data_IF_791068883510
#
_entry.id   IF_791068883510
#
_cell.length_a   1.000
_cell.length_b   1.000
_cell.length_c   1.000
_cell.angle_alpha   90.00
_cell.angle_beta   90.00
_cell.angle_gamma   90.00
#
_symmetry.space_group_name_H-M   'P 1'
#
loop_
_entity.id
_entity.type
_entity.pdbx_description
1 polymer ?
#
# COMPACT_ATOMS: atom_id res chain seq x y z
N UNK A 1 -34.34 20.67 -0.35
CA UNK A 1 -33.09 19.62 -0.04
C UNK A 1 -32.74 18.49 -1.70
N UNK A 2 -31.61 18.87 -1.54
CA UNK A 2 -31.04 18.00 -2.89
C UNK A 2 -31.45 16.28 -2.49
N UNK A 3 -32.19 15.70 -3.55
CA UNK A 3 -31.98 14.17 -3.02
C UNK A 3 -30.45 13.63 -3.28
N UNK A 4 -30.69 12.16 -2.62
CA UNK A 4 -29.54 11.24 -2.61
C UNK A 4 -28.97 11.12 -4.07
N UNK A 5 -30.12 10.65 -4.50
CA UNK A 5 -29.60 10.79 -6.31
C UNK A 5 -29.38 12.18 -6.86
N UNK A 6 -29.89 13.34 -6.96
CA UNK A 6 -28.88 14.38 -7.17
C UNK A 6 -27.42 14.58 -6.86
N UNK A 7 -27.13 14.06 -5.38
CA UNK A 7 -25.74 14.15 -5.05
C UNK A 7 -24.59 12.84 -5.44
N UNK A 8 -25.47 11.77 -6.08
CA UNK A 8 -24.64 10.73 -6.38
C UNK A 8 -24.53 11.10 -7.88
N UNK A 9 -25.62 11.89 -8.47
CA UNK A 9 -24.81 12.41 -10.11
C UNK A 9 -24.51 13.43 -10.28
N UNK A 10 -24.12 14.10 -9.06
CA UNK A 10 -23.55 15.17 -9.23
C UNK A 10 -21.84 14.97 -8.72
N UNK A 11 -21.70 14.09 -7.84
CA UNK A 11 -20.37 13.14 -7.67
C UNK A 11 -19.87 12.19 -8.45
N UNK A 12 -20.33 11.80 -9.41
CA UNK A 12 -20.08 11.22 -10.42
C UNK A 12 -19.89 11.94 -11.68
N UNK A 13 -20.29 13.10 -11.87
CA UNK A 13 -20.19 14.00 -13.05
C UNK A 13 -18.59 14.81 -13.01
N UNK A 14 -18.61 15.04 -11.32
CA UNK A 14 -17.88 15.72 -10.97
C UNK A 14 -16.69 14.44 -11.30
N UNK A 15 -16.31 13.56 -10.87
CA UNK A 15 -15.39 11.99 -10.62
C UNK A 15 -14.77 11.87 -12.09
N UNK A 16 -15.95 12.03 -13.47
CA UNK A 16 -15.79 12.07 -14.71
C UNK A 16 -14.74 13.18 -15.23
N UNK A 17 -15.35 14.05 -15.12
CA UNK A 17 -14.70 15.71 -15.07
C UNK A 17 -12.88 15.53 -14.86
N UNK A 18 -12.78 15.04 -13.36
CA UNK A 18 -11.57 15.08 -13.10
C UNK A 18 -10.80 13.58 -13.76
N UNK A 19 -11.17 12.73 -14.30
CA UNK A 19 -10.51 11.98 -14.96
C UNK A 19 -10.26 12.43 -16.30
N UNK A 20 -11.35 13.16 -17.00
CA UNK A 20 -10.93 13.67 -18.21
C UNK A 20 -10.06 14.85 -18.00
N UNK A 21 -9.66 15.58 -17.00
CA UNK A 21 -8.72 16.27 -16.59
C UNK A 21 -7.81 15.73 -16.70
N UNK A 22 -7.05 14.69 -15.60
CA UNK A 22 -6.36 13.74 -16.08
C UNK A 22 -6.11 13.38 -17.49
N UNK A 23 -6.69 12.48 -18.04
CA UNK A 23 -5.92 12.54 -19.24
C UNK A 23 -5.98 13.49 -20.51
N UNK A 24 -6.60 14.67 -20.07
CA UNK A 24 -6.04 16.02 -21.04
C UNK A 24 -4.93 16.41 -21.16
N UNK A 25 -3.97 16.18 -19.51
CA UNK A 25 -3.15 16.23 -19.09
C UNK A 25 -1.87 15.39 -18.99
N UNK A 26 -2.09 14.35 -19.98
CA UNK A 26 -1.02 13.15 -20.61
C UNK A 26 -0.94 13.94 -21.75
N UNK A 27 -1.56 14.82 -22.52
CA UNK A 27 -1.39 15.05 -23.82
C UNK A 27 -0.39 16.22 -23.66
N UNK A 28 -0.34 17.00 -22.50
CA UNK A 28 0.65 18.51 -22.53
C UNK A 28 1.89 17.26 -21.73
N UNK A 29 2.40 16.32 -21.74
CA UNK A 29 3.37 16.23 -21.02
C UNK A 29 4.40 15.81 -22.16
N UNK A 30 5.31 17.18 -21.85
CA UNK A 30 6.65 17.02 -23.34
C UNK A 30 7.97 16.16 -22.28
N UNK A 31 8.38 14.99 -23.03
CA UNK A 31 9.22 14.00 -22.64
C UNK A 31 10.28 15.12 -23.97
N UNK A 32 11.72 15.67 -22.72
CA UNK A 32 12.78 15.74 -22.99
C UNK A 32 13.69 14.46 -23.20
N UNK A 33 14.77 14.70 -24.08
CA UNK A 33 15.65 13.97 -24.16
C UNK A 33 16.04 12.80 -22.68
N UNK A 34 15.71 13.50 -21.27
CA UNK A 34 15.78 12.64 -20.50
C UNK A 34 14.97 11.82 -20.17
N UNK A 35 14.77 10.37 -20.03
CA UNK A 35 14.05 9.66 -19.64
C UNK A 35 14.37 9.17 -18.39
N UNK A 36 13.35 9.88 -17.05
CA UNK A 36 13.62 8.76 -15.65
C UNK A 36 12.83 7.93 -15.89
N UNK A 37 13.14 6.73 -15.77
CA UNK A 37 12.47 5.69 -15.80
C UNK A 37 11.60 5.38 -14.46
N UNK A 38 11.48 5.88 -13.26
CA UNK A 38 11.25 6.09 -12.09
C UNK A 38 9.95 6.93 -12.41
N UNK A 39 9.83 7.73 -13.01
CA UNK A 39 8.74 8.82 -13.35
C UNK A 39 7.43 8.22 -14.20
N UNK A 40 7.71 7.65 -15.33
CA UNK A 40 6.96 6.29 -16.31
C UNK A 40 6.58 5.48 -15.82
N UNK A 41 7.13 4.64 -14.60
CA UNK A 41 6.72 3.65 -13.78
C UNK A 41 5.25 4.13 -13.15
N UNK A 42 5.89 5.56 -11.93
CA UNK A 42 4.73 6.23 -11.57
C UNK A 42 3.34 6.67 -12.00
N UNK A 43 3.80 6.60 -13.31
CA UNK A 43 2.47 7.48 -13.76
C UNK A 43 1.86 6.47 -14.51
N UNK A 44 2.46 5.15 -15.12
CA UNK A 44 2.06 4.05 -15.34
C UNK A 44 1.27 3.23 -13.96
N UNK A 45 1.61 3.39 -12.74
CA UNK A 45 1.00 2.75 -11.73
C UNK A 45 -0.31 3.68 -11.56
N UNK A 46 -0.02 4.97 -11.29
CA UNK A 46 -1.40 6.22 -11.50
C UNK A 46 -2.88 5.83 -12.35
N UNK A 47 -2.36 5.89 -14.11
CA UNK A 47 -2.48 5.01 -15.00
C UNK A 47 -3.31 3.87 -14.72
N UNK A 48 -3.45 2.88 -13.67
CA UNK A 48 -4.09 1.73 -13.72
C UNK A 48 -5.14 1.98 -12.61
N UNK A 49 -4.75 2.98 -11.59
CA UNK A 49 -5.41 2.94 -10.65
C UNK A 49 -7.26 4.13 -11.37
N UNK A 50 -6.53 5.06 -11.98
CA UNK A 50 -7.79 6.20 -13.09
C UNK A 50 -8.54 5.03 -13.73
N UNK A 51 -8.06 3.87 -14.57
CA UNK A 51 -9.13 2.81 -15.04
C UNK A 51 -10.09 2.31 -13.44
N UNK A 52 -9.18 1.65 -12.83
CA UNK A 52 -10.05 1.28 -11.51
C UNK A 52 -10.78 2.15 -11.17
N UNK A 53 -10.46 3.59 -11.03
CA UNK A 53 -11.73 4.49 -10.47
C UNK A 53 -12.87 4.61 -11.77
N UNK A 54 -12.42 4.57 -12.66
CA UNK A 54 -13.39 4.55 -14.00
C UNK A 54 -14.35 3.48 -13.68
N UNK A 55 -13.66 2.12 -13.50
CA UNK A 55 -15.11 0.94 -13.21
C UNK A 55 -15.61 1.18 -11.93
N UNK A 56 -14.90 1.63 -11.09
CA UNK A 56 -16.16 1.82 -9.99
C UNK A 56 -16.69 3.30 -10.15
N UNK A 57 -17.13 3.63 -10.89
CA UNK A 57 -17.63 4.80 -11.46
C UNK A 57 -18.80 3.78 -12.13
N UNK A 58 -18.60 3.41 -13.14
CA UNK A 58 -19.22 2.03 -13.54
C UNK A 58 -20.56 1.05 -13.27
N UNK A 59 -19.78 0.69 -11.98
CA UNK A 59 -20.27 0.25 -11.16
C UNK A 59 -21.52 0.82 -10.26
N UNK A 60 -21.07 1.82 -9.51
CA UNK A 60 -21.90 2.74 -9.24
C UNK A 60 -23.06 3.33 -10.49
N UNK A 61 -22.96 3.68 -11.52
CA UNK A 61 -23.92 3.68 -12.28
C UNK A 61 -24.78 2.59 -12.91
N UNK A 62 -24.62 1.58 -12.23
CA UNK A 62 -25.10 0.41 -12.76
C UNK A 62 -26.09 -0.84 -11.25
N UNK A 63 -25.72 0.48 -10.19
CA UNK A 63 -26.14 0.29 -8.70
C UNK A 63 -25.72 -1.18 -8.28
N UNK A 64 -24.24 -0.96 -8.38
CA UNK A 64 -23.39 -1.61 -7.76
C UNK A 64 -22.37 -0.78 -6.42
N UNK A 65 -22.87 -0.45 -5.84
CA UNK A 65 -22.61 0.11 -4.66
C UNK A 65 -21.68 -0.50 -4.26
N UNK A 66 -21.99 -1.53 -3.82
CA UNK A 66 -21.22 -2.21 -2.57
C UNK A 66 -19.96 -2.93 -3.23
N UNK A 67 -19.95 -3.22 -4.31
CA UNK A 67 -19.14 -3.65 -5.30
C UNK A 67 -18.04 -2.19 -5.85
N UNK A 68 -18.41 -1.61 -5.94
CA UNK A 68 -18.02 -0.28 -6.20
C UNK A 68 -16.72 0.30 -4.92
N UNK A 69 -17.68 0.40 -3.75
CA UNK A 69 -17.21 0.75 -2.45
C UNK A 69 -15.96 -0.31 -2.07
N UNK A 70 -16.10 -2.04 -2.30
CA UNK A 70 -14.84 -2.81 -2.34
C UNK A 70 -13.71 -2.47 -3.04
N UNK A 71 -13.86 -2.04 -4.15
CA UNK A 71 -12.82 -1.73 -5.35
C UNK A 71 -12.44 -0.05 -4.55
N UNK A 72 -13.29 0.85 -4.17
CA UNK A 72 -12.86 2.05 -3.82
C UNK A 72 -11.28 1.55 -2.47
N UNK A 73 -11.50 0.92 -1.67
CA UNK A 73 -10.58 0.14 -0.62
C UNK A 73 -9.26 0.10 -1.40
N UNK A 74 -9.12 -0.41 -2.58
CA UNK A 74 -7.98 -0.87 -3.04
C UNK A 74 -7.54 0.18 -3.93
N UNK A 75 -8.07 1.76 -3.97
CA UNK A 75 -7.87 2.40 -4.92
C UNK A 75 -6.99 3.69 -3.66
N UNK A 76 -7.72 3.50 -2.22
CA UNK A 76 -7.27 4.09 -1.02
C UNK A 76 -6.14 3.29 -0.24
N UNK A 77 -5.78 2.52 -0.52
CA UNK A 77 -4.22 1.70 -0.21
C UNK A 77 -3.15 2.24 -1.16
N UNK A 78 -3.83 1.95 -2.38
CA UNK A 78 -2.62 2.65 -3.46
C UNK A 78 -2.57 3.84 -3.29
N UNK A 79 -3.36 4.38 -2.97
CA UNK A 79 -3.43 6.34 -2.70
C UNK A 79 -2.06 6.75 -2.00
N UNK A 80 -2.29 5.45 -0.76
CA UNK A 80 -1.28 5.35 0.29
C UNK A 80 0.14 5.07 0.07
N UNK A 81 -0.28 4.16 -0.62
CA UNK A 81 1.03 3.92 -1.45
C UNK A 81 1.69 5.06 -2.30
N UNK A 82 1.47 5.67 -3.23
CA UNK A 82 1.56 6.40 -3.95
C UNK A 82 2.12 7.72 -3.40
N UNK A 83 1.88 8.09 -2.08
CA UNK A 83 2.44 9.33 -1.56
C UNK A 83 3.86 8.63 -0.97
N UNK A 84 3.86 7.31 -0.53
CA UNK A 84 5.28 6.78 -0.26
C UNK A 84 5.93 7.18 -1.46
N UNK A 85 5.50 6.43 -2.44
CA UNK A 85 6.37 6.57 -3.82
C UNK A 85 6.58 7.77 -4.03
N UNK A 86 6.23 9.14 -3.84
CA UNK A 86 6.50 10.48 -4.10
C UNK A 86 7.11 10.94 -3.15
N UNK A 87 6.69 11.06 -1.89
CA UNK A 87 7.23 11.48 -0.71
C UNK A 87 8.19 11.11 0.39
N UNK A 88 7.79 9.45 0.64
CA UNK A 88 8.39 8.79 1.12
C UNK A 88 10.18 8.75 1.27
N UNK A 89 10.52 9.50 2.24
CA UNK A 89 12.06 9.85 2.39
C UNK A 89 12.82 8.90 2.86
N UNK A 90 12.04 8.09 4.27
CA UNK A 90 12.68 7.42 5.55
C UNK A 90 12.12 5.89 4.62
N UNK A 91 12.95 4.86 5.28
CA UNK A 91 13.03 3.94 5.46
C UNK A 91 13.36 3.30 6.22
N UNK A 92 13.03 1.75 6.62
CA UNK A 92 13.63 0.75 7.44
C UNK A 92 13.88 -0.40 7.16
N UNK A 93 14.88 -0.99 7.91
CA UNK A 93 15.36 -2.32 8.11
C UNK A 93 15.13 -2.97 9.53
N UNK A 94 14.69 -4.20 9.35
CA UNK A 94 14.07 -5.18 10.55
C UNK A 94 15.67 -5.91 10.99
N UNK A 95 15.70 -6.36 12.20
CA UNK A 95 16.16 -7.25 12.72
C UNK A 95 15.70 -8.03 13.70
N UNK A 96 15.46 -8.92 13.44
CA UNK A 96 14.51 -10.17 14.38
C UNK A 96 15.22 -10.91 15.43
N UNK A 97 14.78 -10.17 17.16
CA UNK A 97 15.30 -10.79 17.81
C UNK A 97 14.62 -11.45 18.70
N UNK A 98 13.31 -12.15 18.29
CA UNK A 98 12.40 -12.98 19.36
C UNK A 98 12.89 -13.66 19.94
N UNK A 99 14.10 -14.40 19.53
CA UNK A 99 14.86 -15.21 20.72
C UNK A 99 15.47 -14.65 21.74
N UNK A 100 15.84 -13.91 22.22
CA UNK A 100 16.11 -12.92 23.03
C UNK A 100 15.00 -12.82 24.29
N UNK A 101 15.70 -12.51 25.30
CA UNK A 101 14.57 -12.55 26.64
C UNK A 101 14.17 -11.06 26.72
N UNK A 102 13.28 -10.62 26.76
CA UNK A 102 12.88 -8.98 27.09
C UNK A 102 14.09 -8.01 27.37
N UNK A 103 14.68 -8.25 28.42
CA UNK A 103 16.00 -7.92 29.11
C UNK A 103 17.25 -7.64 28.64
N UNK A 104 17.35 -8.82 27.83
CA UNK A 104 18.36 -8.73 26.89
C UNK A 104 18.34 -8.36 25.93
N UNK A 105 16.87 -7.97 24.60
CA UNK A 105 16.30 -6.53 23.96
C UNK A 105 16.95 -5.52 24.37
N UNK A 106 15.99 -5.38 25.58
CA UNK A 106 16.56 -3.73 26.08
C UNK A 106 17.56 -3.48 26.24
N UNK A 107 18.47 -4.48 26.66
CA UNK A 107 19.92 -3.77 26.68
C UNK A 107 20.61 -3.97 25.32
N UNK A 108 20.21 -5.40 24.51
CA UNK A 108 20.83 -4.74 22.99
C UNK A 108 20.42 -3.52 22.25
N UNK A 109 19.19 -2.92 22.15
CA UNK A 109 18.76 -1.86 21.96
C UNK A 109 19.53 -0.76 22.17
N UNK A 110 19.63 -0.49 23.65
CA UNK A 110 20.55 0.37 23.83
C UNK A 110 21.97 0.39 23.53
N UNK A 111 22.65 -0.70 23.51
CA UNK A 111 23.68 -0.94 23.24
C UNK A 111 23.94 -0.60 21.70
N UNK A 112 23.29 -0.62 20.96
CA UNK A 112 22.90 -0.50 19.21
C UNK A 112 22.79 1.22 19.07
N UNK A 113 21.61 2.00 20.13
CA UNK A 113 21.66 3.35 19.72
C UNK A 113 23.13 3.70 20.27
N UNK A 114 23.62 3.67 21.26
CA UNK A 114 24.52 3.77 22.04
C UNK A 114 25.85 3.76 20.74
N UNK A 115 26.02 2.71 20.24
CA UNK A 115 27.24 2.51 18.93
C UNK A 115 26.56 3.46 17.62
N UNK A 116 24.71 3.74 17.87
CA UNK A 116 25.09 4.59 16.57
C UNK A 116 25.19 6.25 16.69
N UNK A 117 25.25 6.79 17.70
CA UNK A 117 25.18 8.14 18.23
C UNK A 117 27.17 8.05 18.29
N UNK A 118 27.70 7.19 18.83
CA UNK A 118 28.84 7.14 18.60
C UNK A 118 29.52 7.04 16.92
N UNK A 119 29.31 6.49 16.30
CA UNK A 119 29.25 6.24 15.35
C UNK A 119 28.92 7.48 13.76
N UNK A 120 27.69 8.78 14.46
CA UNK A 120 27.47 10.04 13.99
C UNK A 120 28.49 10.72 13.72
N UNK A 121 29.54 11.03 15.36
CA UNK A 121 30.13 11.50 15.42
C UNK A 121 31.74 11.21 14.41
N UNK A 122 31.78 10.14 13.66
CA UNK A 122 32.71 9.56 13.28
C UNK A 122 32.69 9.63 11.71
N UNK A 123 31.46 9.32 11.27
CA UNK A 123 30.72 9.10 9.71
C UNK A 123 29.71 9.76 9.56
N UNK A 124 29.33 10.16 8.30
CA UNK A 124 27.92 10.94 8.23
C UNK A 124 26.88 9.43 7.32
N UNK A 125 27.82 8.20 6.93
CA UNK A 125 26.82 7.08 6.43
C UNK A 125 26.47 5.95 7.43
N UNK A 126 24.64 5.90 7.50
CA UNK A 126 24.57 5.26 8.40
C UNK A 126 23.03 5.00 9.19
N UNK A 127 22.47 4.64 9.40
CA UNK A 127 20.95 5.02 9.87
C UNK A 127 21.07 6.16 10.31
N UNK A 128 19.58 6.93 10.30
CA UNK A 128 19.52 7.90 10.88
C UNK A 128 19.06 7.92 12.29
N UNK A 129 17.84 6.49 12.82
CA UNK A 129 17.56 6.22 13.78
C UNK A 129 17.93 4.62 14.88
N UNK A 130 17.82 4.04 15.72
CA UNK A 130 17.62 2.91 15.39
C UNK A 130 16.12 2.82 16.56
N UNK A 131 15.16 2.44 16.55
CA UNK A 131 14.37 2.18 17.60
C UNK A 131 13.54 0.54 17.46
N UNK A 132 12.63 0.53 18.48
CA UNK A 132 11.87 -0.77 18.62
C UNK A 132 10.73 -0.78 17.50
N UNK A 133 10.60 -1.72 16.32
CA UNK A 133 9.48 -1.93 15.88
C UNK A 133 7.97 -2.51 16.66
N UNK A 134 7.17 -1.05 16.55
CA UNK A 134 6.10 -1.01 17.17
C UNK A 134 5.00 -2.38 17.22
N UNK A 135 5.24 -2.82 15.54
CA UNK A 135 4.41 -3.70 15.39
C UNK A 135 4.59 -5.61 15.18
N UNK A 136 6.10 -5.19 16.34
CA UNK A 136 6.24 -6.66 15.94
C UNK A 136 7.03 -6.69 17.45
N UNK A 137 7.05 -7.81 18.37
CA UNK A 137 7.63 -7.77 19.92
C UNK A 137 9.35 -8.48 19.01
N UNK A 138 10.21 -7.78 20.22
CA UNK A 138 11.65 -7.87 19.96
C UNK A 138 12.20 -8.00 18.64
N UNK A 139 11.46 -6.95 17.68
CA UNK A 139 12.33 -6.36 16.55
C UNK A 139 12.84 -4.99 16.74
N UNK A 140 14.28 -4.86 16.03
CA UNK A 140 14.54 -3.45 16.22
C UNK A 140 14.70 -2.95 14.60
N UNK A 141 14.70 -1.73 14.41
CA UNK A 141 14.21 -0.91 13.48
C UNK A 141 15.22 -0.05 13.28
N UNK A 142 15.85 -0.30 12.41
CA UNK A 142 17.16 0.72 11.64
C UNK A 142 16.41 1.48 10.46
N UNK A 143 16.42 2.67 10.67
CA UNK A 143 16.03 3.67 9.94
C UNK A 143 16.89 4.39 8.75
N UNK A 144 16.62 4.75 7.61
CA UNK A 144 17.85 4.99 6.61
C UNK A 144 16.91 6.07 5.92
N UNK A 145 17.13 6.99 5.24
CA UNK A 145 16.99 8.35 4.58
C UNK A 145 17.20 7.65 2.73
N UNK A 146 16.24 7.47 1.87
CA UNK A 146 16.35 6.85 0.74
C UNK A 146 17.37 7.45 -0.03
N UNK A 147 17.35 6.51 -1.14
CA UNK A 147 18.69 6.38 -2.30
C UNK A 147 19.13 8.02 -2.83
N UNK A 148 20.21 8.50 -2.79
CA UNK A 148 20.25 9.20 -3.81
C UNK A 148 21.36 8.92 -4.78
N UNK A 149 21.68 9.19 -5.94
CA UNK A 149 22.83 9.01 -7.13
C UNK A 149 23.95 10.10 -6.43
N UNK A 150 25.26 9.36 -7.14
CA UNK A 150 26.19 9.70 -6.99
C UNK A 150 26.66 10.73 -7.91
N UNK A 151 25.73 10.98 -8.67
CA UNK A 151 25.81 12.24 -9.95
C UNK A 151 24.51 13.49 -9.11
N UNK A 152 23.87 12.93 -8.50
CA UNK A 152 22.47 14.17 -8.20
C UNK A 152 22.13 13.87 -6.51
N UNK A 153 22.89 14.48 -5.61
CA UNK A 153 22.31 14.06 -3.74
C UNK A 153 21.59 14.89 -3.55
N UNK A 154 20.35 15.50 -4.44
CA UNK A 154 19.17 16.39 -4.27
C UNK A 154 18.13 15.45 -4.60
N UNK A 155 18.54 14.63 -5.58
CA UNK A 155 17.56 13.61 -6.40
C UNK A 155 17.33 12.62 -5.16
N UNK A 156 16.41 12.31 -4.47
CA UNK A 156 16.04 11.06 -2.81
C UNK A 156 15.08 10.24 -4.27
N UNK A 157 15.38 9.55 -4.40
CA UNK A 157 14.40 8.11 -4.63
C UNK A 157 13.84 7.09 -3.59
N UNK A 158 12.56 7.70 -3.42
CA UNK A 158 11.54 6.98 -2.37
C UNK A 158 12.21 5.46 -2.39
N UNK A 159 12.61 4.74 -1.31
CA UNK A 159 12.99 3.14 -1.47
C UNK A 159 11.40 2.52 -1.57
N UNK A 160 10.03 2.84 -1.17
CA UNK A 160 8.96 2.51 -1.14
C UNK A 160 8.94 2.19 -3.13
N UNK A 161 9.03 2.55 -3.86
CA UNK A 161 9.29 2.70 -5.15
C UNK A 161 9.34 1.23 -5.20
N UNK A 162 10.75 0.91 -5.11
CA UNK A 162 11.57 -0.11 -5.51
C UNK A 162 11.05 -1.79 -4.49
N UNK A 163 10.59 -1.05 -3.20
CA UNK A 163 9.67 -2.19 -2.60
C UNK A 163 8.41 -2.69 -3.12
N UNK A 164 7.93 -1.93 -3.81
CA UNK A 164 6.49 -2.19 -4.85
C UNK A 164 6.66 -3.23 -6.11
N UNK A 165 7.94 -2.58 -6.76
CA UNK A 165 8.40 -2.94 -7.90
C UNK A 165 9.12 -4.35 -7.55
N UNK A 166 9.83 -4.60 -6.78
CA UNK A 166 10.21 -6.26 -5.93
C UNK A 166 9.34 -6.62 -5.08
N UNK A 167 7.97 -6.31 -5.46
CA UNK A 167 6.91 -7.12 -4.67
C UNK A 167 6.09 -8.26 -5.40
N UNK A 168 6.24 -9.63 -5.59
CA UNK A 168 5.87 -10.37 -6.06
C UNK A 168 4.50 -11.16 -5.32
N UNK A 169 3.60 -10.89 -5.02
CA UNK A 169 2.10 -11.58 -4.31
C UNK A 169 2.11 -12.78 -5.32
N UNK A 170 2.07 -13.27 -6.03
CA UNK A 170 1.88 -14.41 -6.92
C UNK A 170 2.50 -15.40 -5.99
N UNK A 171 4.25 -15.50 -5.61
CA UNK A 171 4.97 -16.14 -5.09
C UNK A 171 4.37 -16.18 -3.40
N UNK A 172 3.36 -16.00 -2.88
CA UNK A 172 2.55 -16.26 -1.64
C UNK A 172 1.49 -16.68 -1.93
N UNK A 173 0.61 -17.41 -2.78
CA UNK A 173 -0.71 -17.76 -2.64
C UNK A 173 -1.07 -19.46 -2.63
N UNK A 174 0.29 -20.22 -3.00
CA UNK A 174 0.15 -21.62 -2.65
C UNK A 174 1.69 -22.19 -3.18
N UNK A 175 1.37 -23.12 -2.08
CA UNK A 175 2.76 -24.09 -1.59
C UNK A 175 3.56 -24.19 -3.12
N UNK A 176 4.58 -24.17 -3.65
CA UNK A 176 5.18 -24.85 -4.79
C UNK A 176 4.78 -26.52 -5.02
N UNK A 177 4.33 -27.17 -3.88
CA UNK A 177 3.97 -28.38 -4.29
C UNK A 177 2.52 -28.32 -5.31
N UNK A 178 1.83 -27.18 -4.95
CA UNK A 178 0.13 -27.16 -5.37
C UNK A 178 0.29 -26.53 -6.67
N UNK A 179 1.33 -26.19 -7.22
CA UNK A 179 1.90 -25.54 -8.75
C UNK A 179 1.54 -26.66 -9.46
N UNK A 180 1.53 -26.92 -10.85
CA UNK A 180 1.66 -27.42 -11.73
C UNK A 180 3.08 -27.69 -12.57
N UNK A 181 3.70 -28.58 -11.96
CA UNK A 181 5.31 -28.34 -12.67
C UNK A 181 5.28 -29.66 -13.41
N UNK A 182 5.99 -29.19 -14.60
CA UNK A 182 5.99 -30.46 -15.65
C UNK A 182 7.54 -31.06 -15.39
N UNK A 183 8.50 -30.45 -14.78
CA UNK A 183 9.56 -31.25 -14.13
C UNK A 183 9.59 -31.06 -12.98
N UNK A 184 10.42 -32.14 -12.28
CA UNK A 184 10.91 -31.69 -10.41
C UNK A 184 11.80 -30.86 -10.16
N UNK A 185 11.40 -29.85 -9.31
CA UNK A 185 12.38 -28.76 -9.01
C UNK A 185 13.51 -29.00 -8.83
N UNK A 186 14.89 -28.54 -8.86
CA UNK A 186 15.80 -28.95 -8.17
C UNK A 186 16.10 -28.44 -7.19
N UNK A 187 16.87 -29.18 -6.16
CA UNK A 187 17.11 -28.03 -4.52
C UNK A 187 17.04 -26.94 -4.56
N UNK A 188 17.90 -26.51 -5.52
CA UNK A 188 18.40 -25.18 -6.02
C UNK A 188 16.98 -24.12 -5.25
N UNK A 189 16.45 -24.68 -6.87
CA UNK A 189 15.26 -23.88 -7.55
C UNK A 189 14.28 -24.14 -6.19
N UNK A 190 14.12 -25.37 -5.64
CA UNK A 190 13.03 -25.25 -4.19
C UNK A 190 13.91 -24.14 -2.91
N UNK A 191 14.69 -23.95 -2.59
CA UNK A 191 15.56 -22.45 -2.25
C UNK A 191 15.41 -21.58 -2.35
N UNK A 192 15.60 -21.45 -3.66
CA UNK A 192 14.96 -19.68 -4.21
C UNK A 192 13.68 -19.63 -4.47
N UNK A 193 12.76 -20.54 -4.55
CA UNK A 193 11.51 -20.38 -4.32
C UNK A 193 11.01 -19.95 -3.01
N UNK A 194 11.58 -20.96 -1.81
CA UNK A 194 11.31 -20.54 -0.23
C UNK A 194 11.90 -19.20 -0.26
N UNK A 195 12.96 -18.59 -0.34
CA UNK A 195 13.78 -17.24 -0.37
C UNK A 195 12.61 -16.38 -0.86
N UNK A 196 11.96 -16.38 -1.91
CA UNK A 196 11.34 -15.33 -2.39
C UNK A 196 9.64 -15.46 -2.10
N UNK A 197 9.42 -16.41 -1.67
CA UNK A 197 8.04 -16.83 -1.03
C UNK A 197 8.15 -15.50 0.74
N UNK A 198 9.16 -15.80 1.34
CA UNK A 198 10.00 -15.46 2.31
C UNK A 198 10.05 -13.48 2.65
N UNK A 199 10.50 -13.53 1.46
CA UNK A 199 11.05 -11.82 0.99
C UNK A 199 9.48 -11.70 0.48
N UNK A 200 8.51 -11.69 -0.15
CA UNK A 200 7.58 -10.88 -0.78
C UNK A 200 6.77 -11.06 0.66
N UNK A 201 6.35 -12.09 1.60
CA UNK A 201 5.71 -12.23 2.81
C UNK A 201 6.60 -10.73 3.83
N UNK A 202 7.53 -10.65 3.56
CA UNK A 202 8.17 -10.04 4.37
C UNK A 202 7.58 -8.00 4.02
N UNK A 203 7.87 -8.00 2.38
CA UNK A 203 7.80 -7.06 1.85
C UNK A 203 6.13 -6.50 2.05
N UNK A 204 5.66 -7.66 2.13
CA UNK A 204 4.11 -7.59 2.09
C UNK A 204 3.82 -6.54 3.70
N UNK A 205 4.12 -8.12 5.02
CA UNK A 205 4.47 -7.19 6.23
C UNK A 205 4.50 -6.23 6.97
N UNK A 206 5.51 -5.80 5.94
CA UNK A 206 5.96 -4.68 6.74
C UNK A 206 6.76 -3.24 5.82
N UNK A 207 5.90 -3.35 4.74
CA UNK A 207 5.64 -2.07 3.72
C UNK A 207 4.76 -2.09 2.74
N UNK A 208 3.76 -3.06 2.64
CA UNK A 208 2.69 -2.87 1.54
C UNK A 208 1.68 -3.00 1.78
N UNK A 209 1.02 -4.06 3.03
CA UNK A 209 0.10 -4.16 3.86
C UNK A 209 -0.73 -2.89 4.50
N UNK A 210 -2.03 -2.59 4.34
CA UNK A 210 -2.37 -1.53 5.02
C UNK A 210 -1.46 -0.91 6.49
N UNK A 211 -2.19 -1.49 7.20
CA UNK A 211 -1.11 -0.99 8.68
C UNK A 211 0.33 -0.90 8.33
N UNK A 212 0.93 -1.26 7.74
CA UNK A 212 2.43 -0.73 7.48
C UNK A 212 2.22 0.54 6.32
N UNK A 213 1.54 0.47 5.72
CA UNK A 213 1.42 1.67 4.70
C UNK A 213 1.21 2.83 6.11
N UNK A 214 0.18 3.30 6.91
CA UNK A 214 0.41 4.02 8.00
C UNK A 214 1.27 3.86 8.81
N UNK A 215 1.85 3.22 8.81
CA UNK A 215 3.34 3.02 9.92
C UNK A 215 4.16 3.97 8.88
N UNK A 216 4.19 3.53 7.67
CA UNK A 216 5.50 4.11 6.54
C UNK A 216 5.33 5.88 6.86
N UNK A 217 3.64 6.15 6.52
CA UNK A 217 3.44 7.49 6.23
C UNK A 217 3.88 8.38 7.59
N UNK A 218 3.50 7.25 8.70
CA UNK A 218 3.72 8.48 10.08
C UNK A 218 5.49 8.76 10.46
N UNK A 219 6.07 7.41 9.59
CA UNK A 219 7.44 7.49 9.79
C UNK A 219 8.31 8.38 9.16
N UNK A 220 7.25 8.64 8.13
CA UNK A 220 7.65 9.86 6.82
C UNK A 220 7.63 11.55 7.11
N UNK A 221 6.45 11.54 8.41
CA UNK A 221 6.05 12.61 8.74
C UNK A 221 5.02 13.30 8.46
N UNK A 222 4.39 12.32 7.33
CA UNK A 222 3.08 12.72 6.02
C UNK A 222 2.06 12.57 6.39
N UNK A 223 1.44 11.76 7.98
CA UNK A 223 0.24 11.56 8.42
C UNK A 223 0.37 11.74 9.94
N UNK A 224 -0.12 12.54 10.90
CA UNK A 224 -0.33 12.87 12.23
C UNK A 224 -1.61 11.84 12.80
N UNK A 225 -1.59 11.76 14.19
CA UNK A 225 -2.79 10.74 14.66
C UNK A 225 -4.16 11.19 14.42
N UNK A 226 -4.45 12.63 13.95
CA UNK A 226 -5.82 13.08 13.23
C UNK A 226 -6.25 12.29 11.82
N UNK A 227 -5.19 12.56 10.92
CA UNK A 227 -5.04 12.23 9.37
C UNK A 227 -5.17 10.67 9.80
N UNK A 228 -4.29 10.03 10.67
CA UNK A 228 -4.56 8.70 10.60
C UNK A 228 -5.87 8.31 11.25
N UNK A 229 -6.57 8.65 11.98
CA UNK A 229 -8.17 8.54 12.63
C UNK A 229 -8.70 8.50 11.59
N UNK A 230 -8.49 9.66 10.74
CA UNK A 230 -9.47 9.89 9.48
C UNK A 230 -9.36 8.46 8.10
N UNK A 231 -8.28 8.20 8.41
CA UNK A 231 -7.58 7.03 7.18
C UNK A 231 -8.50 5.86 7.52
N UNK A 232 -8.38 5.56 8.72
CA UNK A 232 -8.68 4.31 9.67
C UNK A 232 -10.40 4.82 9.51
N UNK A 233 -11.44 5.76 9.69
CA UNK A 233 -12.43 5.72 9.28
C UNK A 233 -12.99 5.68 8.36
N UNK A 234 -12.30 5.74 6.81
CA UNK A 234 -12.80 5.35 5.84
C UNK A 234 -12.44 4.44 5.31
N UNK A 235 -11.13 3.28 5.64
CA UNK A 235 -11.31 2.32 5.74
C UNK A 235 -12.00 1.17 6.53
N UNK A 236 -12.16 1.55 7.54
CA UNK A 236 -13.54 0.73 7.95
C UNK A 236 -14.57 1.18 7.36
N UNK A 237 -15.22 2.02 6.87
CA UNK A 237 -16.00 2.69 6.46
C UNK A 237 -16.46 1.32 4.90
N UNK A 238 -15.16 1.75 4.07
CA UNK A 238 -14.60 0.54 2.47
C UNK A 238 -15.31 -0.74 3.22
N UNK A 239 -14.36 -1.49 4.11
CA UNK A 239 -14.38 -2.54 4.36
C UNK A 239 -15.77 -3.24 5.02
N UNK A 240 -16.03 -2.42 5.22
CA UNK A 240 -17.75 -3.72 5.57
C UNK A 240 -18.49 -4.11 4.43
N UNK A 241 -18.20 -3.54 3.72
CA UNK A 241 -18.82 -3.73 2.18
C UNK A 241 -17.75 -4.83 1.14
N UNK A 242 -16.84 -5.36 2.08
CA UNK A 242 -15.95 -6.23 1.44
C UNK A 242 -16.24 -7.86 1.94
N UNK A 243 -17.15 -7.56 2.53
CA UNK A 243 -17.43 -9.50 3.12
C UNK A 243 -18.90 -9.29 3.11
N UNK A 244 -18.98 -10.25 2.79
CA UNK A 244 -20.99 -10.79 3.18
C UNK A 244 -21.16 -10.85 4.49
N UNK A 245 -21.15 -9.35 4.99
CA UNK A 245 -21.47 -9.24 6.46
C UNK A 245 -23.24 -9.26 6.50
N UNK A 246 -23.50 -9.91 7.78
CA UNK A 246 -25.01 -9.46 7.56
C UNK A 246 -25.75 -8.19 7.56
N UNK A 247 -25.98 -8.36 6.27
CA UNK A 247 -26.60 -7.07 6.25
C UNK A 247 -26.28 -5.49 5.63
N UNK A 248 -24.81 -5.52 5.30
CA UNK A 248 -24.11 -4.84 5.41
C UNK A 248 -24.60 -3.64 3.26
N UNK A 249 -24.46 -5.06 2.30
CA UNK A 249 -25.24 -4.58 1.22
C UNK A 249 -26.55 -3.86 1.43
N UNK A 250 -27.53 -4.86 2.10
CA UNK A 250 -28.62 -4.23 2.16
C UNK A 250 -29.30 -2.98 3.23
N UNK A 251 -28.45 -2.62 3.56
CA UNK A 251 -28.61 -1.00 4.18
C UNK A 251 -28.39 0.07 3.38
N UNK A 252 -27.59 -0.21 2.55
CA UNK A 252 -27.31 0.53 0.95
C UNK A 252 -28.79 0.91 0.23
N UNK A 253 -29.26 -0.25 0.42
CA UNK A 253 -30.25 -0.37 -0.33
C UNK A 253 -31.91 -0.69 0.31
N UNK A 254 -33.05 0.75 0.13
CA UNK A 254 -34.28 0.42 1.03
C UNK A 254 -34.82 -0.66 0.65
N UNK A 255 -34.64 -1.65 -0.77
CA UNK A 255 -35.00 -2.48 -1.17
C UNK A 255 -34.47 -3.80 -2.07
N UNK A 256 -33.23 -3.97 -1.83
CA UNK A 256 -32.05 -4.90 -2.46
C UNK A 256 -32.35 -6.31 -2.14
N UNK A 257 -33.75 -6.91 -1.13
CA UNK A 257 -34.18 -8.27 -1.96
C UNK A 257 -34.91 -9.06 -2.97
N UNK A 258 -34.03 -8.33 -4.09
CA UNK A 258 -34.39 -9.30 -5.47
C UNK A 258 -34.64 -10.79 -5.53
N UNK A 259 -34.13 -11.43 -4.00
CA UNK A 259 -34.44 -12.71 -4.20
C UNK A 259 -35.43 -12.72 -3.18
N UNK A 260 -35.89 -12.26 -2.57
CA UNK A 260 -36.85 -12.72 -1.95
C UNK A 260 -37.91 -13.82 -2.93
N UNK A 261 -37.62 -15.32 -2.23
CA UNK A 261 -38.69 -16.39 -2.87
C UNK A 261 -39.45 -16.59 -3.36
N UNK A 262 -40.65 -14.84 -3.10
CA UNK A 262 -41.97 -14.67 -3.35
C UNK A 262 -42.02 -14.91 -4.79
N UNK A 263 -42.11 -15.52 -5.73
CA UNK A 263 -43.29 -15.61 -6.90
C UNK A 263 -43.93 -13.63 -7.33
N UNK A 264 -43.49 -12.87 -7.58
CA UNK A 264 -44.60 -11.81 -8.01
C UNK A 264 -45.60 -11.88 -8.51
N UNK A 265 -46.19 -11.80 -7.62
CA UNK A 265 -47.94 -11.45 -8.19
C UNK A 265 -47.81 -10.47 -8.55
N UNK A 266 -49.00 -10.87 -9.84
CA UNK A 266 -48.97 -9.61 -10.84
C UNK A 266 -49.78 -8.26 -10.70
#
# INVERSE_FOLDING_TARGET
>A
MASIEDEIEKALSSSREMISAYLGWFQEIQFAGIHNTVYNDMLEFVNFRVETIDSCLDLIAKDKIADSLGLSRAILENYLLLILMCRGRKFFRLQNLESKSPEDFDLYLKEQQAKLEEHKKTSSTGALYIAKYPRAKRHIMYVFEGLTSEDDDVFIIPYHFFQFQEFHPETMRLNDSEYFEYYEPTPEMKKAQKDQRVNASGLYRFYLSYDALLQCLELNGLVDNDVIARIEAHYTFLGKFLHPTHNAARLLYERSNFYDGGTASA
#
